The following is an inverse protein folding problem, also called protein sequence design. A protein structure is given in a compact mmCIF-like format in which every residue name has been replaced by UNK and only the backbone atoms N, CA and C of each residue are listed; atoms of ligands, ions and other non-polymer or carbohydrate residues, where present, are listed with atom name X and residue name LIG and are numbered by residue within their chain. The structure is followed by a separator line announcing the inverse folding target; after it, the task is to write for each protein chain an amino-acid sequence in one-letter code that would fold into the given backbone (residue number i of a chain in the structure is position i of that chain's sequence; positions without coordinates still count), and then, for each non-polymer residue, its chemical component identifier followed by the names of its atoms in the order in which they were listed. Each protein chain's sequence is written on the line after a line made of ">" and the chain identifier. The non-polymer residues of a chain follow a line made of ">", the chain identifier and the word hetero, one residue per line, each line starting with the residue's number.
data_IF_778890402505
#
_entry.id   IF_778890402505
#
_cell.length_a   1.000
_cell.length_b   1.000
_cell.length_c   1.000
_cell.angle_alpha   90.00
_cell.angle_beta   90.00
_cell.angle_gamma   90.00
#
_symmetry.space_group_name_H-M   'P 1'
#
loop_
_entity.id
_entity.type
_entity.pdbx_description
1 polymer ?
#
# COMPACT_ATOMS: atom_id res chain seq x y z
N UNK A 1 16.38 5.53 2.30
CA UNK A 1 15.21 4.46 2.45
C UNK A 1 14.20 5.18 3.03
N UNK A 2 12.29 5.23 2.40
CA UNK A 2 11.40 6.11 2.95
C UNK A 2 11.01 5.51 4.78
N UNK A 3 11.53 6.68 5.59
CA UNK A 3 10.85 5.64 6.91
C UNK A 3 9.03 6.75 7.32
N UNK A 4 8.16 5.68 7.26
CA UNK A 4 6.84 5.45 7.31
C UNK A 4 6.65 5.70 9.03
N UNK A 5 5.72 6.72 9.21
CA UNK A 5 5.08 6.72 10.82
C UNK A 5 3.83 6.18 10.37
N UNK A 6 3.49 5.89 9.43
CA UNK A 6 2.05 5.14 9.29
C UNK A 6 1.43 5.19 7.91
N UNK A 7 0.77 3.73 7.57
CA UNK A 7 0.42 3.54 6.61
C UNK A 7 -1.03 3.13 6.40
N UNK A 8 -2.26 3.88 5.73
CA UNK A 8 -3.10 3.66 5.42
C UNK A 8 -3.52 2.86 3.83
N UNK A 9 -4.44 1.88 3.99
CA UNK A 9 -5.06 1.41 2.38
C UNK A 9 -5.00 -0.30 2.75
N UNK A 10 -5.06 -1.09 1.80
CA UNK A 10 -5.57 -0.20 0.21
C UNK A 10 -6.83 0.60 0.34
N UNK A 11 -6.97 1.63 -0.12
CA UNK A 11 -8.15 2.48 -0.45
C UNK A 11 -8.60 2.45 -1.80
N UNK A 12 -8.11 1.82 -2.64
CA UNK A 12 -8.46 1.85 -4.21
C UNK A 12 -7.64 0.52 -4.64
N UNK A 13 -8.48 -0.89 -5.38
CA UNK A 13 -7.95 -1.25 -6.19
C UNK A 13 -8.53 -1.20 -7.36
N UNK A 14 -7.61 -1.66 -8.29
CA UNK A 14 -7.48 -1.47 -9.75
C UNK A 14 -6.90 -3.17 -10.42
N UNK A 15 -7.69 -3.60 -10.88
CA UNK A 15 -7.37 -4.78 -11.57
C UNK A 15 -7.32 -4.51 -12.99
N UNK A 16 -6.36 -4.57 -14.01
CA UNK A 16 -5.62 -4.64 -15.22
C UNK A 16 -5.73 -5.98 -15.40
N UNK A 17 -5.35 -6.32 -16.98
CA UNK A 17 -5.15 -7.43 -17.56
C UNK A 17 -3.82 -7.84 -17.46
N UNK A 18 -3.25 -7.46 -16.69
CA UNK A 18 -1.70 -7.84 -16.87
C UNK A 18 -1.46 -7.89 -15.21
N UNK A 19 -2.02 -7.11 -14.31
CA UNK A 19 -1.72 -7.04 -13.01
C UNK A 19 -2.59 -6.79 -12.25
N UNK A 20 -2.36 -6.23 -10.74
CA UNK A 20 -3.32 -5.87 -9.39
C UNK A 20 -2.60 -4.50 -9.16
N UNK A 21 -3.17 -3.45 -9.03
CA UNK A 21 -2.54 -2.30 -8.77
C UNK A 21 -3.41 -1.78 -7.37
N UNK A 22 -2.75 -1.53 -6.00
CA UNK A 22 -2.98 -1.36 -5.14
C UNK A 22 -2.98 0.00 -4.53
N UNK A 23 -3.96 1.03 -4.32
CA UNK A 23 -3.17 2.28 -3.70
C UNK A 23 -3.63 2.33 -2.20
N UNK A 24 -2.33 3.26 -1.31
CA UNK A 24 -1.89 3.41 0.11
C UNK A 24 -1.65 4.84 0.05
N UNK A 25 -2.15 5.36 1.59
CA UNK A 25 -2.05 6.56 1.43
C UNK A 25 -0.51 6.49 2.51
N UNK A 26 0.33 7.40 2.67
CA UNK A 26 1.20 6.99 3.76
C UNK A 26 1.76 8.29 4.72
N UNK A 27 1.89 8.20 5.77
CA UNK A 27 2.85 9.63 7.07
C UNK A 27 4.19 9.23 6.63
N UNK A 28 5.22 9.79 6.31
CA UNK A 28 6.56 9.91 6.40
C UNK A 28 7.25 10.03 8.02
N UNK A 29 8.15 9.71 8.33
CA UNK A 29 8.39 10.55 9.86
C UNK A 29 8.51 12.05 9.71
N UNK A 30 8.86 12.79 8.49
CA UNK A 30 8.82 14.17 8.63
C UNK A 30 7.60 14.52 8.56
N UNK A 31 6.31 14.06 8.87
CA UNK A 31 4.73 14.44 8.76
C UNK A 31 4.57 14.27 6.94
N UNK A 32 5.42 14.41 6.46
CA UNK A 32 5.18 14.57 4.66
C UNK A 32 3.46 13.26 4.68
N UNK A 33 2.45 13.53 3.64
CA UNK A 33 1.46 12.43 3.35
C UNK A 33 2.09 12.43 1.83
N UNK A 34 2.12 11.16 1.71
CA UNK A 34 2.42 10.82 0.24
C UNK A 34 1.40 9.44 -0.19
N UNK A 35 1.32 9.62 -1.41
CA UNK A 35 0.67 8.21 -1.99
C UNK A 35 1.43 7.05 -2.62
N UNK A 36 1.28 6.20 -2.12
CA UNK A 36 1.98 5.08 -2.82
C UNK A 36 1.18 4.23 -3.79
N UNK A 37 1.58 3.32 -4.50
CA UNK A 37 0.91 2.00 -5.43
C UNK A 37 2.09 0.89 -5.24
N UNK A 38 1.26 -0.23 -4.94
CA UNK A 38 1.79 -1.52 -4.89
C UNK A 38 1.31 -1.84 -6.18
N UNK A 39 1.60 -2.21 -7.35
CA UNK A 39 1.60 -3.47 -8.52
C UNK A 39 1.96 -4.33 -8.49
N UNK A 40 1.34 -5.43 -8.63
CA UNK A 40 1.66 -6.99 -8.88
C UNK A 40 1.35 -7.21 -10.25
N UNK A 41 2.45 -7.93 -11.07
CA UNK A 41 2.22 -7.93 -12.19
C UNK A 41 2.25 -9.48 -12.33
N UNK A 42 1.18 -10.39 -13.14
CA UNK A 42 0.76 -11.65 -13.12
C UNK A 42 1.89 -12.51 -14.30
N UNK A 43 2.60 -11.61 -14.92
CA UNK A 43 3.57 -12.05 -15.97
C UNK A 43 4.80 -12.68 -15.32
N UNK A 44 4.93 -11.29 -14.71
CA UNK A 44 6.49 -11.44 -14.01
C UNK A 44 6.27 -11.97 -12.60
N UNK A 45 5.42 -11.90 -12.29
CA UNK A 45 4.76 -12.24 -10.80
C UNK A 45 5.64 -11.61 -9.48
N UNK A 46 6.37 -10.42 -9.64
CA UNK A 46 6.91 -9.22 -9.62
C UNK A 46 6.50 -8.32 -8.94
N UNK A 47 6.39 -7.49 -7.55
CA UNK A 47 5.62 -6.31 -7.05
C UNK A 47 6.60 -5.24 -7.33
N UNK A 48 6.18 -4.15 -7.60
CA UNK A 48 6.62 -2.77 -8.26
C UNK A 48 5.97 -2.00 -7.27
N UNK A 49 6.77 -1.14 -6.69
CA UNK A 49 6.03 -0.12 -5.97
C UNK A 49 6.18 1.39 -6.61
N UNK A 50 5.56 2.53 -6.46
CA UNK A 50 5.69 3.28 -7.26
C UNK A 50 4.97 4.90 -6.37
N UNK A 51 5.72 5.70 -5.66
CA UNK A 51 5.00 6.80 -4.96
C UNK A 51 4.78 8.09 -5.96
N UNK A 52 3.70 8.75 -5.33
CA UNK A 52 2.67 9.83 -6.24
C UNK A 52 2.43 10.70 -5.41
N UNK A 53 2.62 12.12 -5.98
CA UNK A 53 1.96 13.45 -5.14
C UNK A 53 0.91 13.83 -5.33
N UNK A 54 -0.07 12.93 -5.86
CA UNK A 54 -1.20 13.34 -6.72
C UNK A 54 -2.37 13.90 -6.07
N UNK A 55 -2.30 14.57 -5.05
CA UNK A 55 -3.28 15.77 -4.51
C UNK A 55 -4.98 14.97 -3.80
N UNK A 56 -5.23 13.91 -4.10
CA UNK A 56 -6.17 13.13 -3.14
C UNK A 56 -5.60 12.12 -1.82
N UNK A 57 -4.72 12.41 -1.92
CA UNK A 57 -3.71 11.13 -0.73
C UNK A 57 -3.74 12.23 0.43
N UNK A 58 -3.69 13.33 0.12
CA UNK A 58 -3.34 14.24 1.28
C UNK A 58 -4.85 14.41 2.07
N UNK A 59 -5.97 14.49 1.04
CA UNK A 59 -7.56 14.67 1.21
C UNK A 59 -7.59 13.33 2.49
N UNK A 60 -7.62 12.04 1.82
CA UNK A 60 -7.92 10.85 3.11
C UNK A 60 -6.96 10.60 3.82
N UNK A 61 -5.60 10.77 3.90
CA UNK A 61 -4.99 10.50 5.06
C UNK A 61 -5.43 11.63 6.05
N UNK A 62 -5.62 13.20 5.81
CA UNK A 62 -6.37 14.14 6.58
C UNK A 62 -7.64 14.20 6.86
N UNK A 63 -8.34 13.41 5.71
CA UNK A 63 -9.75 12.64 6.66
C UNK A 63 -9.97 11.75 7.29
N UNK A 64 -8.95 10.89 7.44
CA UNK A 64 -8.63 9.88 8.43
C UNK A 64 -7.98 10.02 9.34
N UNK A 65 -7.16 11.39 9.71
CA UNK A 65 -6.32 11.96 10.21
C UNK A 65 -7.25 12.97 11.13
N UNK A 66 -8.63 13.91 10.48
CA UNK A 66 -9.35 14.43 11.92
C UNK A 66 -10.19 13.62 11.75
N UNK A 67 -11.03 12.18 11.35
CA UNK A 67 -11.77 11.60 12.28
C UNK A 67 -11.89 10.76 13.42
N UNK A 68 -10.20 11.44 13.81
CA UNK A 68 -10.00 11.18 15.52
C UNK A 68 -9.34 9.53 15.47
N UNK A 69 -8.94 9.07 14.17
CA UNK A 69 -7.92 7.67 14.54
C UNK A 69 -6.49 8.50 14.52
N UNK A 70 -6.29 9.47 14.77
CA UNK A 70 -5.05 9.56 15.52
C UNK A 70 -4.73 9.24 16.60
N UNK A 71 -5.25 8.88 17.40
CA UNK A 71 -5.71 8.58 18.30
C UNK A 71 -5.83 7.05 19.24
N UNK A 72 -6.78 6.25 17.60
CA UNK A 72 -6.26 4.93 17.94
C UNK A 72 -5.55 4.69 16.97
N UNK A 73 -4.03 5.70 16.95
CA UNK A 73 -3.33 4.26 16.65
C UNK A 73 -2.93 2.70 17.39
N UNK A 74 -3.49 1.89 16.73
CA UNK A 74 -2.98 0.88 17.87
C UNK A 74 -2.03 0.32 18.21
N UNK A 75 -1.74 0.10 19.22
CA UNK A 75 -0.18 -0.04 19.72
C UNK A 75 0.74 -1.07 18.62
N UNK A 76 0.14 -1.10 18.23
CA UNK A 76 1.06 -2.79 16.82
C UNK A 76 1.36 -1.30 15.35
N UNK A 77 1.01 0.15 15.42
CA UNK A 77 1.34 1.05 14.84
C UNK A 77 2.40 1.79 15.20
N UNK A 78 2.27 2.13 16.79
CA UNK A 78 3.90 2.75 17.30
C UNK A 78 5.01 2.55 16.89
N UNK A 79 5.51 1.88 16.08
CA UNK A 79 6.63 1.17 15.45
C UNK A 79 7.51 2.11 14.50
N UNK A 80 8.14 2.69 14.63
CA UNK A 80 9.46 3.43 13.55
C UNK A 80 9.58 2.41 12.78
N UNK A 81 8.82 1.91 11.63
CA UNK A 81 9.31 0.56 10.42
C UNK A 81 10.50 1.41 9.69
N UNK A 82 12.10 0.33 10.60
CA UNK A 82 13.04 0.88 10.40
C UNK A 82 13.68 -0.36 9.28
N UNK A 83 14.50 -0.07 8.25
CA UNK A 83 14.85 -1.37 7.51
C UNK A 83 14.29 -1.97 6.53
N UNK A 84 12.90 -1.74 6.62
CA UNK A 84 11.81 -3.19 5.72
C UNK A 84 12.37 -2.46 4.20
N UNK A 85 11.80 -2.63 2.88
CA UNK A 85 11.30 -2.68 1.57
C UNK A 85 10.14 -2.06 1.47
N UNK A 86 10.35 -0.57 1.17
CA UNK A 86 8.50 -0.27 1.14
C UNK A 86 7.52 -1.69 0.67
N UNK A 87 8.32 -2.14 -0.43
CA UNK A 87 7.30 -3.18 -0.82
C UNK A 87 6.86 -4.36 0.04
N UNK A 88 7.82 -4.78 1.24
CA UNK A 88 7.66 -5.49 1.99
C UNK A 88 6.24 -5.04 3.06
N UNK A 89 6.57 -3.41 3.24
CA UNK A 89 5.67 -2.77 4.07
C UNK A 89 4.30 -2.85 3.56
N UNK A 90 4.47 -2.61 2.61
CA UNK A 90 2.99 -2.23 1.28
C UNK A 90 2.24 -3.88 1.25
N UNK A 91 3.49 -4.90 1.14
CA UNK A 91 2.66 -6.40 0.67
C UNK A 91 2.32 -6.58 2.34
N UNK A 92 2.46 -6.67 3.15
CA UNK A 92 2.34 -6.84 4.56
C UNK A 92 1.11 -6.36 5.57
N UNK A 93 0.63 -4.74 4.67
CA UNK A 93 -0.99 -4.16 4.75
C UNK A 93 -1.97 -4.29 3.46
N UNK A 94 -1.38 -5.26 2.32
CA UNK A 94 -2.70 -5.78 1.81
C UNK A 94 -3.87 -6.82 2.63
N UNK A 95 -3.01 -7.52 3.43
CA UNK A 95 -4.13 -8.61 4.11
C UNK A 95 -3.68 -9.87 3.02
N UNK A 96 -3.84 -11.23 3.39
CA UNK A 96 -3.46 -12.34 2.85
C UNK A 96 -4.55 -12.98 1.81
N UNK A 97 -6.05 -12.33 2.02
CA UNK A 97 -7.00 -12.93 0.83
C UNK A 97 -6.15 -11.82 -0.43
N UNK A 98 -6.08 -10.77 -0.27
CA UNK A 98 -5.34 -9.95 -1.52
C UNK A 98 -4.38 -10.79 -2.65
N UNK A 99 -3.47 -11.43 -1.72
CA UNK A 99 -2.50 -11.58 -1.94
C UNK A 99 -2.60 -13.18 -2.21
N UNK A 100 -3.85 -13.76 -2.05
CA UNK A 100 -4.32 -14.96 -2.37
C UNK A 100 -5.04 -14.92 -3.97
N UNK A 101 -5.48 -14.14 -3.97
CA UNK A 101 -6.51 -13.73 -5.23
C UNK A 101 -5.61 -13.46 -6.40
N UNK A 102 -4.15 -12.49 -6.18
CA UNK A 102 -3.10 -11.97 -6.88
C UNK A 102 -2.61 -13.30 -7.44
N UNK A 103 -2.31 -14.44 -6.47
CA UNK A 103 -1.38 -15.66 -6.75
C UNK A 103 -2.07 -16.24 -7.51
N UNK A 104 -3.66 -16.55 -7.91
CA UNK A 104 -4.37 -17.40 -8.50
C UNK A 104 -4.41 -17.23 -9.48
N UNK A 105 -4.55 -15.68 -9.73
CA UNK A 105 -4.70 -14.61 -10.92
C UNK A 105 -3.18 -15.10 -11.88
N UNK A 106 -2.43 -15.11 -11.25
CA UNK A 106 -0.93 -15.15 -11.91
C UNK A 106 -0.50 -16.66 -12.32
N UNK A 107 -1.37 -17.54 -11.67
CA UNK A 107 -0.92 -18.84 -12.01
C UNK A 107 -1.70 -19.32 -13.13
N UNK A 108 -3.36 -18.80 -13.72
CA UNK A 108 -4.17 -19.05 -14.53
C UNK A 108 -3.40 -18.18 -15.88
N UNK A 109 -2.42 -16.93 -15.45
CA UNK A 109 -1.88 -16.07 -16.97
C UNK A 109 -1.21 -16.71 -17.58
N UNK A 110 -1.93 -16.78 -18.53
CA UNK A 110 -1.04 -17.24 -19.82
C UNK A 110 -1.55 -18.90 -20.37
N UNK A 111 -2.39 -19.55 -19.43
CA UNK A 111 -3.48 -20.60 -19.69
C UNK A 111 -4.36 -20.51 -20.92
N UNK A 112 -4.73 -19.68 -21.37
CA UNK A 112 -5.47 -19.47 -22.62
C UNK A 112 -4.89 -19.59 -23.98
#
# INVERSE_FOLDING_TARGET
>A
MAKFKAVWGPYREEIKGYGFKWFFSCVLMDGDVRGYTLTFFLDTRKFRVKHHTGGNESKYAKRLAEQGSLDMLPETQRGVIEGARVTDILRDRLGDERIARATIAALNYGRK
#
